data_IF_054711433790
#
_entry.id   IF_054711433790
#
_cell.length_a   1.000
_cell.length_b   1.000
_cell.length_c   1.000
_cell.angle_alpha   90.00
_cell.angle_beta   90.00
_cell.angle_gamma   90.00
#
_symmetry.space_group_name_H-M   'P 1'
#
loop_
_entity.id
_entity.type
_entity.pdbx_description
1 polymer ?
#
# COMPACT_ATOMS: atom_id res chain seq x y z
N UNK A 1 -4.34 1.49 12.73
CA UNK A 1 -2.97 1.60 13.66
C UNK A 1 -2.00 0.17 12.77
N UNK A 2 -0.98 0.70 12.94
CA UNK A 2 0.15 -0.44 12.11
C UNK A 2 0.71 -1.05 12.42
N UNK A 3 1.27 -2.54 12.41
CA UNK A 3 1.62 -3.61 13.15
C UNK A 3 2.70 -3.05 14.09
N UNK A 4 3.37 -1.98 14.30
CA UNK A 4 4.72 -2.06 15.13
C UNK A 4 3.88 -0.89 16.51
N UNK A 5 2.32 -0.34 16.16
CA UNK A 5 1.47 0.11 16.71
C UNK A 5 0.37 -0.22 18.24
N UNK A 6 0.07 -1.46 17.22
CA UNK A 6 -0.68 -2.95 17.70
C UNK A 6 0.47 -3.78 18.72
N UNK A 7 1.79 -4.35 18.12
CA UNK A 7 2.68 -4.29 18.98
C UNK A 7 2.88 -3.62 20.10
N UNK A 8 3.16 -2.23 20.40
CA UNK A 8 3.30 -1.66 21.62
C UNK A 8 2.31 -1.48 22.38
N UNK A 9 1.21 -1.43 21.89
CA UNK A 9 -0.28 -1.49 22.43
C UNK A 9 -0.03 -2.98 23.29
N UNK A 10 -0.11 -3.83 22.70
CA UNK A 10 -0.18 -5.19 23.42
C UNK A 10 0.68 -5.74 24.18
N UNK A 11 1.95 -5.10 23.79
CA UNK A 11 3.65 -5.27 25.11
C UNK A 11 3.12 -4.68 26.18
N UNK A 12 2.38 -3.25 26.26
CA UNK A 12 2.11 -2.08 26.65
C UNK A 12 1.00 -2.52 28.16
N UNK A 13 0.12 -3.82 27.99
CA UNK A 13 -1.39 -4.58 28.14
C UNK A 13 -1.28 -5.51 28.79
N UNK A 14 -1.09 -5.84 30.36
CA UNK A 14 -1.13 -6.82 30.88
C UNK A 14 -2.84 -7.96 30.72
N UNK A 15 -3.66 -7.24 30.10
CA UNK A 15 -4.76 -7.70 30.28
C UNK A 15 -4.80 -8.39 28.71
N UNK A 16 -3.80 -7.69 27.36
CA UNK A 16 -4.34 -8.20 26.16
C UNK A 16 -3.49 -9.47 26.13
N UNK A 17 -2.15 -9.20 27.37
CA UNK A 17 -1.07 -10.44 27.05
C UNK A 17 -1.55 -11.61 27.07
N UNK A 18 -2.58 -12.15 27.92
CA UNK A 18 -3.30 -13.40 28.80
C UNK A 18 -4.03 -14.16 27.69
N UNK A 19 -3.99 -13.79 26.46
CA UNK A 19 -5.12 -14.05 25.52
C UNK A 19 -3.69 -14.25 24.15
N UNK A 20 -3.66 -15.42 23.41
CA UNK A 20 -2.89 -16.11 22.70
C UNK A 20 -3.28 -15.21 21.46
N UNK A 21 -4.75 -14.59 21.39
CA UNK A 21 -5.19 -14.21 20.43
C UNK A 21 -4.08 -12.66 20.11
N UNK A 22 -4.02 -12.58 21.15
CA UNK A 22 -3.45 -10.85 21.21
C UNK A 22 -1.96 -10.89 20.99
N UNK A 23 -1.17 -12.11 22.13
CA UNK A 23 0.10 -12.34 21.37
C UNK A 23 0.68 -13.16 20.35
N UNK A 24 -0.20 -13.54 19.29
CA UNK A 24 0.19 -13.66 17.74
C UNK A 24 0.82 -12.61 17.41
N UNK A 25 0.22 -11.52 17.25
CA UNK A 25 0.45 -10.03 16.52
C UNK A 25 1.79 -9.55 16.69
N UNK A 26 2.15 -10.25 17.82
CA UNK A 26 4.17 -10.33 17.92
C UNK A 26 4.60 -10.65 16.91
N UNK A 27 3.97 -11.54 16.48
CA UNK A 27 4.65 -12.59 15.19
C UNK A 27 4.46 -12.13 14.06
N UNK A 28 3.86 -10.84 14.27
CA UNK A 28 3.79 -10.00 12.79
C UNK A 28 5.20 -9.04 12.57
N UNK A 29 5.55 -9.05 11.31
CA UNK A 29 6.87 -8.73 10.56
C UNK A 29 6.54 -7.08 9.94
N UNK A 30 6.71 -6.28 9.90
CA UNK A 30 7.11 -5.10 8.75
C UNK A 30 7.78 -5.31 7.94
N UNK A 31 7.80 -4.63 6.51
CA UNK A 31 8.52 -4.45 5.36
C UNK A 31 8.87 -3.48 5.66
N UNK A 32 9.84 -2.91 4.52
CA UNK A 32 10.20 -1.19 4.41
C UNK A 32 10.15 -1.40 2.40
N UNK A 33 9.42 0.24 2.52
CA UNK A 33 9.15 0.49 0.64
C UNK A 33 9.79 2.28 1.13
N UNK A 34 10.57 2.62 0.20
CA UNK A 34 10.82 3.81 0.21
C UNK A 34 10.02 4.40 -1.27
N UNK A 35 9.88 5.44 -1.43
CA UNK A 35 8.97 6.38 -2.76
C UNK A 35 10.05 7.21 -2.52
N UNK A 36 10.83 7.21 -4.13
CA UNK A 36 11.27 8.00 -4.57
C UNK A 36 10.98 9.13 -5.82
N UNK A 37 11.10 9.99 -5.25
CA UNK A 37 10.02 11.84 -6.41
C UNK A 37 11.21 12.25 -7.22
N UNK A 38 11.36 12.01 -8.63
CA UNK A 38 12.87 12.78 -9.52
C UNK A 38 11.61 13.66 -9.70
N UNK A 39 12.14 15.31 -9.71
CA UNK A 39 11.47 16.25 -10.45
C UNK A 39 12.41 16.61 -11.51
N UNK A 40 11.78 16.75 -12.41
CA UNK A 40 12.11 17.26 -13.96
C UNK A 40 11.58 18.04 -14.51
N UNK A 41 12.67 19.92 -15.06
CA UNK A 41 12.09 20.72 -15.54
C UNK A 41 11.67 20.28 -17.10
N UNK A 42 10.72 19.21 -16.98
CA UNK A 42 10.11 18.90 -18.27
C UNK A 42 9.01 18.49 -18.31
N UNK A 43 7.79 18.94 -18.79
CA UNK A 43 6.51 18.62 -18.75
C UNK A 43 6.07 18.02 -19.78
N UNK A 44 6.64 18.20 -21.28
CA UNK A 44 6.87 17.57 -22.35
C UNK A 44 6.98 16.18 -22.64
N UNK A 45 8.05 15.46 -21.64
CA UNK A 45 8.80 14.48 -22.02
C UNK A 45 7.92 13.06 -22.50
N UNK A 46 6.56 12.92 -21.33
CA UNK A 46 6.08 11.90 -21.05
C UNK A 46 4.81 12.33 -22.60
N UNK A 47 4.10 13.56 -22.30
CA UNK A 47 3.30 13.91 -23.82
C UNK A 47 3.73 13.47 -24.97
N UNK A 48 5.23 13.92 -25.13
CA UNK A 48 6.09 13.02 -26.01
C UNK A 48 5.98 11.45 -26.70
N UNK A 49 6.36 11.11 -25.32
CA UNK A 49 6.26 9.42 -25.40
C UNK A 49 5.36 8.77 -25.31
N UNK A 50 4.29 8.66 -24.89
CA UNK A 50 2.93 8.27 -24.74
C UNK A 50 1.62 8.66 -25.97
N UNK A 51 1.90 9.53 -26.66
CA UNK A 51 0.97 10.21 -27.23
C UNK A 51 -0.50 10.87 -26.74
N UNK A 52 -1.36 10.05 -27.44
CA UNK A 52 -2.92 9.98 -27.42
C UNK A 52 -3.41 8.94 -26.11
N UNK A 53 -2.92 7.74 -25.69
CA UNK A 53 -3.22 7.27 -24.45
C UNK A 53 -3.87 7.54 -23.41
N UNK A 54 -2.52 8.03 -22.67
CA UNK A 54 -2.75 8.88 -21.66
C UNK A 54 -1.68 10.15 -21.35
N UNK A 55 -2.30 11.24 -21.21
CA UNK A 55 -1.25 12.62 -21.97
C UNK A 55 -0.64 12.86 -20.03
N UNK A 56 -1.67 12.88 -19.09
CA UNK A 56 -1.55 13.30 -17.91
C UNK A 56 -0.97 12.58 -17.07
N UNK A 57 -1.22 11.40 -16.93
CA UNK A 57 -0.33 10.24 -16.06
C UNK A 57 -0.43 9.12 -16.76
N UNK A 58 1.24 8.68 -16.21
CA UNK A 58 1.62 6.91 -16.61
C UNK A 58 1.83 5.97 -15.95
N UNK A 59 0.95 5.19 -15.47
CA UNK A 59 1.59 3.92 -14.68
C UNK A 59 2.35 2.57 -15.11
N UNK A 60 3.19 2.53 -14.76
CA UNK A 60 4.28 1.31 -15.04
C UNK A 60 4.30 0.10 -13.66
N UNK A 61 4.64 -1.07 -14.35
CA UNK A 61 4.81 -1.84 -12.94
C UNK A 61 6.16 -3.15 -13.86
N UNK A 62 7.38 -1.79 -13.39
CA UNK A 62 8.64 -2.12 -13.88
C UNK A 62 8.75 -4.26 -13.33
N UNK A 63 9.29 -4.67 -14.40
CA UNK A 63 9.87 -6.11 -13.74
C UNK A 63 11.18 -6.46 -14.67
N UNK A 64 11.72 -6.89 -13.06
CA UNK A 64 13.59 -7.17 -13.92
C UNK A 64 14.26 -5.96 -13.31
N UNK A 65 13.89 -5.37 -12.92
CA UNK A 65 14.99 -4.06 -12.33
C UNK A 65 15.27 -4.50 -10.97
N UNK A 66 15.97 -3.66 -10.98
CA UNK A 66 17.07 -4.07 -9.52
C UNK A 66 16.42 -2.83 -8.25
N UNK A 67 15.28 -1.76 -8.48
CA UNK A 67 15.00 -0.74 -7.64
C UNK A 67 14.05 -0.10 -8.19
N UNK A 68 13.39 -0.29 -9.11
CA UNK A 68 12.13 0.08 -9.94
C UNK A 68 11.15 -0.91 -9.78
N UNK A 69 10.19 -0.65 -8.78
CA UNK A 69 8.84 -1.00 -8.53
C UNK A 69 7.62 -0.89 -9.81
N UNK A 70 6.61 0.16 -8.93
CA UNK A 70 5.36 0.77 -9.46
C UNK A 70 6.04 1.79 -9.62
N UNK A 71 6.01 2.44 -10.38
CA UNK A 71 6.18 3.94 -11.23
C UNK A 71 5.03 4.76 -11.58
N UNK A 72 5.06 5.66 -11.18
CA UNK A 72 3.83 6.60 -11.67
C UNK A 72 4.51 7.80 -11.63
N UNK A 73 3.99 8.63 -12.98
CA UNK A 73 4.34 9.82 -13.96
C UNK A 73 2.89 10.90 -13.48
N UNK A 74 3.46 11.76 -12.97
CA UNK A 74 2.99 13.36 -12.76
C UNK A 74 3.23 14.12 -13.81
N UNK A 75 3.17 13.80 -14.89
CA UNK A 75 3.56 14.52 -15.93
C UNK A 75 2.20 15.45 -16.08
N UNK A 76 2.19 17.11 -16.52
CA UNK A 76 1.50 17.63 -16.55
C UNK A 76 0.07 17.32 -15.34
N UNK A 77 0.07 17.75 -14.15
CA UNK A 77 -0.61 17.93 -12.94
C UNK A 77 -1.93 18.48 -13.62
N UNK A 78 -2.41 18.58 -14.53
CA UNK A 78 -3.62 19.37 -15.22
C UNK A 78 -4.70 17.89 -15.99
N UNK A 79 -5.60 18.04 -15.25
CA UNK A 79 -7.05 17.00 -15.50
C UNK A 79 -7.88 18.30 -15.58
N UNK A 80 -8.76 18.30 -16.96
CA UNK A 80 -9.77 19.53 -17.04
C UNK A 80 -9.46 20.62 -16.70
N UNK A 81 -7.97 20.95 -16.94
CA UNK A 81 -8.00 22.47 -15.77
C UNK A 81 -7.77 22.83 -14.56
N UNK A 82 -7.67 21.80 -14.07
CA UNK A 82 -7.16 21.81 -12.68
C UNK A 82 -6.31 20.98 -12.39
N UNK A 83 -5.29 21.13 -11.36
CA UNK A 83 -4.03 20.31 -11.23
C UNK A 83 -4.48 19.84 -10.32
N UNK A 84 -4.09 18.42 -10.17
CA UNK A 84 -3.98 17.15 -8.87
C UNK A 84 -3.75 17.42 -7.84
N UNK A 85 -2.72 18.56 -7.75
CA UNK A 85 -2.75 18.71 -6.30
C UNK A 85 -2.23 20.72 -6.32
N UNK A 86 -2.83 21.20 -5.35
CA UNK A 86 -2.76 22.23 -4.87
C UNK A 86 -0.84 22.86 -4.90
N UNK A 87 -0.50 21.93 -4.90
CA UNK A 87 1.05 22.56 -4.34
C UNK A 87 1.64 23.14 -5.84
N UNK A 88 1.24 22.68 -6.43
CA UNK A 88 1.75 22.80 -8.11
C UNK A 88 0.79 23.65 -8.93
N UNK A 89 -0.09 24.46 -8.51
CA UNK A 89 -0.69 25.20 -9.41
C UNK A 89 -0.36 26.01 -10.25
N UNK A 90 0.84 26.70 -9.72
CA UNK A 90 1.64 27.82 -9.79
C UNK A 90 2.97 27.39 -11.11
N UNK A 91 3.29 25.93 -10.79
CA UNK A 91 4.56 25.55 -11.45
C UNK A 91 4.21 24.88 -13.26
N UNK A 92 4.72 25.82 -13.85
CA UNK A 92 5.02 25.20 -15.41
C UNK A 92 6.43 24.74 -15.36
N UNK A 93 6.41 23.35 -16.99
CA UNK A 93 7.30 22.94 -17.53
C UNK A 93 7.91 21.88 -16.10
N UNK A 94 7.01 20.99 -15.62
CA UNK A 94 7.61 20.12 -14.65
C UNK A 94 6.91 19.14 -14.88
N UNK A 95 7.65 18.17 -14.21
CA UNK A 95 6.95 17.03 -13.83
C UNK A 95 7.54 16.01 -12.75
N UNK A 96 7.50 15.22 -12.28
CA UNK A 96 7.29 13.83 -11.11
C UNK A 96 7.67 12.67 -11.74
N UNK A 97 8.55 12.31 -11.47
CA UNK A 97 8.21 10.68 -11.65
C UNK A 97 8.60 10.03 -10.19
N UNK A 98 7.44 9.62 -9.41
CA UNK A 98 7.64 8.62 -8.25
C UNK A 98 7.51 7.13 -8.17
N UNK A 99 8.86 6.44 -8.32
CA UNK A 99 8.79 5.14 -7.84
C UNK A 99 8.91 4.46 -6.73
N UNK A 100 8.06 3.10 -6.57
CA UNK A 100 8.48 2.40 -5.46
C UNK A 100 9.53 1.64 -5.09
N UNK A 101 10.46 1.45 -4.19
CA UNK A 101 11.53 0.37 -4.30
C UNK A 101 11.16 0.01 -3.09
N UNK A 102 10.57 -1.40 -3.41
CA UNK A 102 9.88 -2.51 -2.58
C UNK A 102 10.43 -3.60 -1.87
N UNK A 103 11.85 -3.45 -2.21
CA UNK A 103 13.31 -3.90 -1.37
C UNK A 103 14.12 -2.87 -0.82
N UNK A 104 13.63 -2.10 -0.05
CA UNK A 104 14.44 -0.82 0.77
C UNK A 104 15.48 -1.27 1.50
N UNK A 105 15.58 -2.63 1.70
CA UNK A 105 16.86 -2.97 1.95
C UNK A 105 17.98 -3.06 1.07
N UNK A 106 17.80 -3.25 0.49
CA UNK A 106 19.00 -2.74 -0.96
C UNK A 106 19.33 -1.62 -0.82
N UNK A 107 18.77 -0.35 -0.74
CA UNK A 107 19.45 0.92 -0.93
C UNK A 107 19.43 1.76 0.79
N UNK A 108 19.06 0.68 1.68
CA UNK A 108 18.86 1.71 2.94
C UNK A 108 20.04 2.13 3.85
N UNK A 109 21.46 1.38 3.04
CA UNK A 109 22.69 1.85 3.47
C UNK A 109 23.04 2.97 2.65
N UNK A 110 22.99 3.40 1.60
CA UNK A 110 22.99 4.47 0.84
C UNK A 110 22.68 6.26 1.04
N UNK A 111 23.43 6.76 1.00
CA UNK A 111 22.73 8.62 1.01
C UNK A 111 21.57 8.51 -0.04
N UNK A 112 20.52 9.38 0.40
CA UNK A 112 19.64 9.61 -0.43
C UNK A 112 19.61 10.12 -2.16
N UNK A 113 21.25 10.79 -2.04
CA UNK A 113 21.49 11.20 -3.59
C UNK A 113 21.85 9.96 -4.47
N UNK A 114 22.39 9.10 -3.65
CA UNK A 114 22.94 7.95 -4.40
C UNK A 114 21.41 6.69 -4.96
N UNK A 115 20.80 7.39 -3.84
CA UNK A 115 19.29 6.03 -3.84
C UNK A 115 18.63 6.90 -5.15
N UNK A 116 18.16 8.52 -5.22
CA UNK A 116 17.98 8.85 -6.60
C UNK A 116 18.53 8.82 -7.83
N UNK A 117 19.92 8.99 -7.87
CA UNK A 117 20.64 8.28 -8.52
C UNK A 117 20.68 7.35 -9.30
N UNK A 118 20.45 6.07 -8.72
CA UNK A 118 20.57 4.73 -8.71
C UNK A 118 18.87 4.69 -9.39
N UNK A 119 18.38 5.49 -9.09
CA UNK A 119 16.78 5.14 -9.75
C UNK A 119 16.86 5.63 -11.61
N UNK A 120 17.09 7.00 -11.22
CA UNK A 120 17.35 7.63 -12.29
C UNK A 120 18.15 7.35 -13.60
N UNK A 121 19.26 6.47 -12.59
CA UNK A 121 19.87 5.78 -13.82
C UNK A 121 19.60 4.57 -14.28
N UNK A 122 18.37 3.62 -13.39
CA UNK A 122 17.55 2.70 -13.59
C UNK A 122 16.74 2.96 -14.98
N UNK A 123 15.81 3.92 -14.22
CA UNK A 123 15.22 4.46 -15.47
C UNK A 123 15.25 4.56 -17.03
N UNK A 124 17.01 5.23 -17.00
CA UNK A 124 17.38 5.98 -18.25
C UNK A 124 17.93 4.71 -19.34
N UNK A 125 17.34 3.46 -18.56
CA UNK A 125 17.75 2.20 -19.46
C UNK A 125 16.55 1.67 -19.87
N UNK A 126 15.67 2.54 -19.26
CA UNK A 126 14.00 2.50 -20.25
C UNK A 126 13.61 3.37 -21.23
N UNK A 127 14.22 4.33 -20.72
CA UNK A 127 14.15 5.62 -21.24
C UNK A 127 15.32 6.20 -21.34
N UNK A 128 15.79 5.84 -22.70
CA UNK A 128 17.06 6.81 -23.12
C UNK A 128 17.12 7.89 -23.59
N UNK A 129 16.08 8.67 -23.30
CA UNK A 129 15.99 9.77 -23.80
C UNK A 129 15.71 10.98 -22.66
N UNK A 130 15.53 10.47 -21.32
CA UNK A 130 15.31 11.13 -19.84
C UNK A 130 16.20 12.39 -20.03
N UNK A 131 15.37 13.55 -19.35
CA UNK A 131 16.54 14.46 -19.45
C UNK A 131 17.33 13.92 -17.47
N UNK A 132 17.84 14.89 -17.45
CA UNK A 132 18.69 14.80 -16.04
C UNK A 132 17.45 15.22 -15.01
N UNK A 133 17.36 14.86 -14.06
CA UNK A 133 16.53 14.74 -12.81
C UNK A 133 17.25 16.61 -11.98
N UNK A 134 16.19 17.54 -11.74
CA UNK A 134 16.84 18.73 -11.45
C UNK A 134 16.80 18.62 -9.68
N UNK A 135 15.77 18.00 -8.65
CA UNK A 135 15.99 17.70 -7.55
C UNK A 135 14.71 16.36 -7.03
N UNK A 136 15.04 15.75 -5.75
CA UNK A 136 14.47 14.86 -5.15
C UNK A 136 13.98 14.90 -3.79
N UNK A 137 13.03 13.89 -3.96
CA UNK A 137 12.35 13.27 -2.45
C UNK A 137 12.27 11.93 -2.26
N UNK A 138 12.43 11.27 -1.03
CA UNK A 138 12.44 10.35 -0.53
C UNK A 138 11.77 10.14 0.31
N UNK A 139 10.68 9.33 0.79
CA UNK A 139 10.15 9.17 1.78
C UNK A 139 9.90 7.95 1.84
N UNK A 140 10.84 7.40 3.46
CA UNK A 140 11.24 6.38 3.90
C UNK A 140 10.22 5.61 4.89
N UNK A 141 9.24 4.23 4.39
CA UNK A 141 8.49 3.90 4.91
C UNK A 141 8.80 2.40 5.53
N UNK A 142 8.92 2.29 6.75
CA UNK A 142 9.42 0.96 7.81
C UNK A 142 7.89 0.36 8.32
N UNK A 143 7.13 0.61 8.15
CA UNK A 143 5.77 -0.01 8.88
C UNK A 143 4.65 -0.33 7.97
N UNK A 144 5.48 -0.76 6.86
CA UNK A 144 4.14 -1.68 5.68
C UNK A 144 4.00 -3.33 6.63
N UNK A 145 2.87 -3.11 6.54
CA UNK A 145 2.53 -4.71 7.18
C UNK A 145 3.46 -6.01 5.66
N UNK A 146 3.94 -6.97 6.93
CA UNK A 146 4.86 -8.59 5.66
C UNK A 146 3.56 -9.03 5.74
N UNK A 147 3.86 -9.65 4.59
CA UNK A 147 2.93 -10.38 4.00
C UNK A 147 3.80 -11.70 3.47
N UNK A 148 4.38 -12.47 4.35
CA UNK A 148 5.40 -13.70 4.35
C UNK A 148 4.60 -14.76 4.75
N UNK A 149 5.04 -15.86 3.46
CA UNK A 149 4.45 -17.22 4.04
C UNK A 149 3.87 -17.62 5.46
N UNK A 150 3.09 -17.97 5.99
CA UNK A 150 2.63 -18.27 7.17
C UNK A 150 2.19 -17.44 8.10
N UNK A 151 2.30 -16.18 7.60
CA UNK A 151 1.94 -14.99 8.54
C UNK A 151 0.72 -14.84 8.90
N UNK A 152 -0.19 -15.54 8.08
CA UNK A 152 -1.38 -15.35 7.89
C UNK A 152 -2.72 -15.78 9.44
N UNK A 153 -1.80 -17.20 9.74
CA UNK A 153 -2.06 -17.67 10.75
C UNK A 153 -1.70 -17.26 12.42
N UNK A 154 -1.21 -15.98 12.25
CA UNK A 154 -0.76 -15.19 13.40
C UNK A 154 -1.84 -14.02 13.15
N UNK A 155 -2.46 -13.56 12.14
CA UNK A 155 -3.02 -12.31 12.04
C UNK A 155 -4.38 -12.78 13.14
N UNK A 156 -5.09 -12.00 14.06
CA UNK A 156 -6.35 -12.00 14.76
C UNK A 156 -7.53 -11.60 13.59
N UNK A 157 -8.55 -11.64 13.99
CA UNK A 157 -9.90 -11.51 13.58
C UNK A 157 -10.17 -10.06 13.87
N UNK A 158 -11.31 -9.48 12.86
CA UNK A 158 -11.91 -8.19 13.19
C UNK A 158 -12.71 -7.87 14.34
N UNK A 159 -13.42 -8.95 15.46
CA UNK A 159 -13.97 -9.20 16.48
C UNK A 159 -12.89 -10.19 17.38
N UNK A 160 -12.67 -9.51 18.34
CA UNK A 160 -11.38 -10.12 19.24
C UNK A 160 -12.43 -10.93 20.52
N UNK A 161 -11.93 -11.48 21.65
CA UNK A 161 -12.20 -11.97 22.53
C UNK A 161 -12.81 -11.06 23.80
N UNK A 162 -12.62 -9.64 23.69
CA UNK A 162 -13.10 -9.04 24.62
C UNK A 162 -14.18 -8.24 24.08
N UNK A 163 -15.21 -8.52 24.99
CA UNK A 163 -16.97 -7.45 24.40
C UNK A 163 -16.19 -6.26 24.16
N UNK A 164 -16.66 -5.31 22.75
CA UNK A 164 -16.28 -4.23 22.30
C UNK A 164 -15.28 -3.69 21.97
N UNK A 165 -14.30 -4.81 22.17
CA UNK A 165 -12.84 -4.49 21.53
C UNK A 165 -13.13 -4.91 19.70
N UNK A 166 -12.97 -3.83 18.93
CA UNK A 166 -12.80 -4.59 17.34
C UNK A 166 -11.32 -4.19 16.96
N UNK A 167 -11.06 -4.68 16.19
CA UNK A 167 -9.68 -4.25 15.47
C UNK A 167 -9.52 -4.06 14.11
N UNK A 168 -8.89 -3.14 13.21
CA UNK A 168 -9.21 -2.82 12.16
C UNK A 168 -7.55 -2.44 11.71
N UNK A 169 -7.51 -3.10 10.51
CA UNK A 169 -5.98 -2.77 9.86
C UNK A 169 -5.59 -3.63 8.80
N UNK A 170 -4.93 -3.39 8.01
CA UNK A 170 -4.01 -4.45 6.70
C UNK A 170 -3.79 -5.51 7.77
N UNK A 171 -3.06 -5.74 9.14
CA UNK A 171 -2.43 -6.62 9.62
C UNK A 171 -3.79 -7.60 10.34
N UNK A 172 -4.96 -7.48 10.02
CA UNK A 172 -5.79 -8.17 10.86
C UNK A 172 -6.44 -9.38 9.54
N UNK A 173 -6.82 -10.40 9.85
CA UNK A 173 -7.60 -11.39 9.15
C UNK A 173 -8.95 -11.35 8.76
N UNK A 174 -8.83 -11.71 7.93
CA UNK A 174 -10.49 -11.14 7.10
C UNK A 174 -10.75 -12.21 6.12
N UNK A 175 -11.90 -12.45 6.01
CA UNK A 175 -12.23 -13.64 5.14
C UNK A 175 -12.36 -12.91 3.36
N UNK A 176 -11.63 -12.58 2.89
CA UNK A 176 -11.40 -12.00 1.42
C UNK A 176 -9.42 -11.90 0.85
N UNK A 177 -9.45 -12.39 -0.41
CA UNK A 177 -8.20 -12.02 -1.05
C UNK A 177 -7.77 -10.28 -1.23
N UNK A 178 -7.83 -9.59 0.04
CA UNK A 178 -7.25 -8.30 0.31
C UNK A 178 -5.98 -7.88 0.75
N UNK A 179 -5.22 -6.89 0.33
CA UNK A 179 -4.28 -6.49 1.30
C UNK A 179 -4.14 -5.30 1.55
N UNK A 180 -3.15 -4.51 1.96
CA UNK A 180 -3.08 -3.16 2.56
C UNK A 180 -4.25 -2.37 2.74
N UNK A 181 -4.55 -1.30 1.85
CA UNK A 181 -5.71 -0.34 2.10
C UNK A 181 -7.01 -0.87 2.36
N UNK A 182 -7.07 -2.19 0.81
CA UNK A 182 -8.43 -2.79 0.63
C UNK A 182 -8.50 -3.63 2.18
N UNK A 183 -8.03 -3.91 2.58
CA UNK A 183 -7.89 -5.38 3.98
C UNK A 183 -8.67 -4.25 4.99
N UNK A 184 -8.05 -3.39 4.82
CA UNK A 184 -8.42 -2.09 5.90
C UNK A 184 -9.57 -1.78 5.86
N UNK A 185 -10.12 -1.09 4.65
CA UNK A 185 -11.32 -0.92 4.03
C UNK A 185 -12.51 -2.35 4.64
N UNK A 186 -12.24 -3.62 4.27
CA UNK A 186 -13.24 -4.18 4.38
C UNK A 186 -13.41 -4.56 6.13
N UNK A 187 -11.83 -4.93 6.93
CA UNK A 187 -12.34 -4.68 8.18
C UNK A 187 -13.06 -3.96 8.65
N UNK A 188 -12.78 -2.40 8.74
CA UNK A 188 -13.40 -1.49 8.87
C UNK A 188 -15.00 -1.83 8.52
N UNK A 189 -15.18 -2.08 7.59
CA UNK A 189 -17.22 -2.68 7.40
C UNK A 189 -17.22 -3.80 8.02
N UNK A 190 -16.66 -4.84 8.32
CA UNK A 190 -16.76 -5.70 9.22
C UNK A 190 -17.26 -5.42 10.85
N UNK A 191 -15.97 -4.81 10.86
CA UNK A 191 -16.26 -4.00 12.47
C UNK A 191 -17.97 -2.92 12.57
N UNK A 192 -17.85 -2.25 11.73
CA UNK A 192 -19.31 -1.59 11.86
C UNK A 192 -20.66 -2.83 11.81
N UNK A 193 -20.27 -3.65 10.92
CA UNK A 193 -21.72 -4.36 11.07
C UNK A 193 -21.85 -5.17 12.06
N UNK A 194 -20.54 -5.53 12.91
CA UNK A 194 -20.58 -6.16 14.36
C UNK A 194 -21.08 -5.40 15.43
N UNK A 195 -21.23 -4.06 15.09
CA UNK A 195 -21.51 -2.74 15.99
C UNK A 195 -23.14 -3.10 15.83
N UNK A 196 -23.38 -2.84 14.73
CA UNK A 196 -24.51 -2.49 13.94
C UNK A 196 -25.72 -3.72 14.39
N UNK A 197 -25.16 -5.03 14.54
CA UNK A 197 -25.39 -6.68 14.69
C UNK A 197 -25.75 -6.24 16.17
N UNK A 198 -24.89 -6.21 17.04
CA UNK A 198 -24.80 -6.02 18.66
C UNK A 198 -25.63 -5.19 19.17
N UNK A 199 -26.36 -3.71 18.22
CA UNK A 199 -27.18 -2.95 19.00
C UNK A 199 -28.51 -3.06 18.03
N UNK A 200 -28.54 -4.35 17.43
CA UNK A 200 -29.71 -4.18 16.87
C UNK A 200 -30.39 -3.48 15.85
N UNK A 201 -29.66 -2.62 15.26
CA UNK A 201 -29.82 -1.74 13.72
C UNK A 201 -29.84 -2.35 12.57
N UNK A 202 -30.77 -3.00 11.78
CA UNK A 202 -30.50 -3.80 10.69
C UNK A 202 -30.32 -3.02 9.65
N UNK A 203 -30.92 -1.66 9.43
CA UNK A 203 -30.87 -0.84 8.19
C UNK A 203 -29.54 0.10 7.97
N UNK A 204 -28.30 -0.44 8.61
CA UNK A 204 -26.71 0.10 8.34
C UNK A 204 -26.28 -0.99 7.81
N UNK A 205 -26.54 -2.46 7.91
CA UNK A 205 -25.53 -3.61 7.25
C UNK A 205 -25.05 -3.00 5.99
N UNK A 206 -23.71 -2.79 6.18
CA UNK A 206 -22.73 -2.91 4.61
C UNK A 206 -22.63 -4.13 4.31
N UNK A 207 -23.10 -4.12 2.63
CA UNK A 207 -22.34 -5.47 1.89
C UNK A 207 -20.77 -5.63 1.52
N UNK A 208 -20.55 -6.45 1.86
CA UNK A 208 -18.67 -6.61 1.24
C UNK A 208 -19.06 -7.55 0.53
N UNK A 209 -18.75 -7.10 -0.66
CA UNK A 209 -19.09 -7.51 -1.77
C UNK A 209 -17.46 -8.30 -1.92
N UNK A 210 -17.03 -9.62 -2.81
CA UNK A 210 -15.85 -10.74 -2.65
C UNK A 210 -15.29 -9.80 -4.17
N UNK A 211 -14.81 -9.41 -4.60
CA UNK A 211 -13.41 -9.43 -5.76
C UNK A 211 -13.91 -10.28 -6.66
N UNK A 212 -14.79 -10.17 -7.96
CA UNK A 212 -14.91 -11.34 -8.95
C UNK A 212 -13.83 -12.11 -9.48
N UNK A 213 -12.56 -12.07 -8.96
CA UNK A 213 -11.31 -13.24 -9.42
C UNK A 213 -11.78 -14.10 -9.52
N UNK A 214 -11.81 -15.48 -10.41
CA UNK A 214 -12.48 -16.63 -9.41
C UNK A 214 -11.34 -17.27 -8.88
N UNK A 215 -11.85 -17.32 -7.63
CA UNK A 215 -11.41 -18.36 -6.49
C UNK A 215 -12.55 -19.74 -6.26
N UNK A 216 -12.38 -19.46 -7.60
CA UNK A 216 -13.40 -20.65 -7.95
C UNK A 216 -13.01 -22.20 -7.09
N UNK A 217 -11.74 -22.78 -7.11
CA UNK A 217 -11.05 -23.70 -6.33
C UNK A 217 -11.06 -23.51 -4.79
N UNK A 218 -10.25 -22.25 -4.61
CA UNK A 218 -10.28 -21.70 -3.22
C UNK A 218 -11.53 -21.98 -2.63
N UNK A 219 -12.65 -21.38 -2.64
CA UNK A 219 -13.90 -21.72 -2.13
C UNK A 219 -15.00 -23.13 -1.88
N UNK A 220 -14.54 -23.31 -3.30
CA UNK A 220 -15.09 -24.91 -3.27
C UNK A 220 -13.79 -25.46 -2.11
N UNK A 221 -12.78 -26.11 -2.12
CA UNK A 221 -11.93 -26.48 -0.84
C UNK A 221 -12.30 -26.13 0.69
N UNK A 222 -12.85 -24.62 0.46
CA UNK A 222 -13.60 -24.27 1.80
C UNK A 222 -14.46 -24.83 1.94
N UNK A 223 -15.56 -25.39 0.92
CA UNK A 223 -16.84 -25.68 1.72
C UNK A 223 -16.70 -27.17 1.86
N UNK A 224 -15.53 -27.93 1.52
CA UNK A 224 -15.33 -29.77 1.55
C UNK A 224 -14.15 -29.87 2.58
N UNK A 225 -13.65 -28.55 3.67
CA UNK A 225 -13.09 -29.28 4.40
C UNK A 225 -13.68 -28.36 5.78
N UNK A 226 -14.75 -28.33 5.80
CA UNK A 226 -15.75 -28.06 6.82
C UNK A 226 -17.22 -28.63 7.32
N UNK A 227 -17.05 -29.89 6.87
CA UNK A 227 -17.95 -30.73 6.51
C UNK A 227 -17.30 -31.73 7.28
#
# INVERSE_FOLDING_TARGET
MDVPGVQKLVMNSPALQKEDYFSNVLKLGTTSVYVVDLWYNDDQFWPRRLESLQKDCAQFFATGFEYLGQTINWARLVSNGRHFLDVYQDIDNVSVLETHIAAAEKVSHLPDKAIADAVHAELATIFKDIPPYQDFYINKWYNYTAYKPGTEAFRPTVESPIPNLLLIGDWVNIDSPAVFMEKTNIAAKQACNAILKRDGVADGHLEIINSGVPMGIGNLLRHTTLT
#
